data_IF_160737558267
#
_entry.id   IF_160737558267
#
_cell.length_a   1.000
_cell.length_b   1.000
_cell.length_c   1.000
_cell.angle_alpha   90.00
_cell.angle_beta   90.00
_cell.angle_gamma   90.00
#
_symmetry.space_group_name_H-M   'P 1'
#
loop_
_entity.id
_entity.type
_entity.pdbx_description
1 polymer ?
#
# COMPACT_ATOMS: atom_id res chain seq x y z
N UNK A 1 -41.60 8.01 -2.15
CA UNK A 1 -40.64 9.09 -1.17
C UNK A 1 -39.28 8.64 -0.78
N UNK A 2 -38.66 8.30 -1.63
CA UNK A 2 -36.98 8.11 -0.89
C UNK A 2 -35.96 8.28 -1.99
N UNK A 3 -36.18 9.34 -2.97
CA UNK A 3 -34.66 9.73 -3.69
C UNK A 3 -34.98 11.16 -3.56
N UNK A 4 -35.15 11.79 -2.67
CA UNK A 4 -35.34 13.42 -2.20
C UNK A 4 -33.58 13.71 -1.31
N UNK A 5 -33.29 12.84 -0.48
CA UNK A 5 -32.71 12.82 0.72
C UNK A 5 -31.25 12.48 0.32
N UNK A 6 -30.85 11.88 -1.37
CA UNK A 6 -29.38 11.25 -1.38
C UNK A 6 -28.49 12.59 -1.88
N UNK A 7 -29.02 14.12 -2.47
CA UNK A 7 -28.73 14.20 -2.97
C UNK A 7 -28.26 15.73 -1.94
N UNK A 8 -28.89 15.88 -1.29
CA UNK A 8 -28.36 16.89 -0.39
C UNK A 8 -27.43 16.55 0.63
N UNK A 9 -26.78 15.39 1.00
CA UNK A 9 -25.92 15.11 1.44
C UNK A 9 -24.52 14.83 0.50
N UNK A 10 -24.27 15.10 -0.40
CA UNK A 10 -23.22 15.15 -1.37
C UNK A 10 -23.03 16.82 -1.52
N UNK A 11 -24.27 17.78 -1.67
CA UNK A 11 -23.88 18.81 -1.95
C UNK A 11 -23.06 19.59 -0.40
N UNK A 12 -23.17 19.20 0.52
CA UNK A 12 -22.64 19.38 2.18
C UNK A 12 -21.54 19.23 2.32
N UNK A 13 -20.85 17.80 1.92
CA UNK A 13 -19.28 17.50 1.59
C UNK A 13 -18.40 18.21 0.86
N UNK A 14 -19.52 18.63 -0.32
CA UNK A 14 -18.22 19.01 -1.27
C UNK A 14 -18.06 20.94 -0.96
N UNK A 15 -18.64 21.55 -0.24
CA UNK A 15 -18.82 22.81 0.60
C UNK A 15 -17.93 22.75 1.77
N UNK A 16 -17.44 21.98 2.64
CA UNK A 16 -16.90 21.20 3.46
C UNK A 16 -15.46 21.30 3.02
N UNK A 17 -15.18 20.81 2.19
CA UNK A 17 -13.82 20.23 1.45
C UNK A 17 -13.36 21.70 0.65
N UNK A 18 -14.24 22.78 -0.07
CA UNK A 18 -13.67 24.04 -0.47
C UNK A 18 -13.67 24.59 0.81
N UNK A 19 -13.88 24.80 1.48
CA UNK A 19 -14.01 26.01 2.70
C UNK A 19 -12.28 25.31 3.47
N UNK A 20 -11.70 24.05 3.94
CA UNK A 20 -10.39 23.81 4.05
C UNK A 20 -9.64 24.29 3.51
N UNK A 21 -9.22 24.49 1.70
CA UNK A 21 -8.49 25.20 1.06
C UNK A 21 -8.55 26.30 0.65
N UNK A 22 -9.33 27.12 1.49
CA UNK A 22 -9.46 28.73 1.22
C UNK A 22 -8.38 29.17 2.99
N UNK A 23 -8.51 28.24 3.40
CA UNK A 23 -7.65 28.77 4.88
C UNK A 23 -6.52 28.21 5.13
N UNK A 24 -5.82 27.62 4.62
CA UNK A 24 -3.91 27.15 4.01
C UNK A 24 -3.11 28.66 3.10
N UNK A 25 -4.19 29.49 2.50
CA UNK A 25 -3.23 30.43 1.74
C UNK A 25 -2.88 31.58 2.36
N UNK A 26 -2.87 31.77 3.59
CA UNK A 26 -2.49 33.16 4.24
C UNK A 26 -1.50 32.58 5.50
N UNK A 27 -0.18 32.30 5.42
CA UNK A 27 1.00 32.43 6.22
C UNK A 27 1.64 32.71 5.28
N UNK A 28 2.21 34.37 4.80
CA UNK A 28 4.01 34.19 4.79
C UNK A 28 4.24 35.40 5.56
N UNK A 29 5.27 35.07 5.96
CA UNK A 29 6.24 36.02 7.07
C UNK A 29 6.31 37.58 6.48
N UNK A 30 6.60 38.46 6.87
CA UNK A 30 6.61 39.79 6.42
C UNK A 30 8.01 40.17 5.76
N UNK A 31 8.17 40.60 4.63
CA UNK A 31 9.44 41.23 4.22
C UNK A 31 9.76 42.63 5.14
N UNK A 32 10.86 43.01 5.78
CA UNK A 32 11.66 43.93 6.36
C UNK A 32 12.35 44.57 5.38
N UNK A 33 11.79 45.88 5.49
CA UNK A 33 12.11 46.84 4.70
C UNK A 33 12.87 48.23 5.19
N UNK A 34 13.94 47.96 5.30
CA UNK A 34 14.78 49.32 5.47
C UNK A 34 14.82 50.48 4.66
N UNK A 35 14.66 51.29 5.33
CA UNK A 35 14.60 52.67 4.37
C UNK A 35 16.11 53.48 4.24
N UNK A 36 15.95 54.05 2.53
CA UNK A 36 17.25 54.64 2.48
C UNK A 36 16.73 55.73 2.92
N UNK A 37 18.40 56.33 3.13
CA UNK A 37 18.60 57.47 3.19
C UNK A 37 19.72 58.10 2.57
N UNK A 38 19.76 59.08 1.80
CA UNK A 38 20.88 60.34 1.18
C UNK A 38 20.94 61.51 2.06
N UNK A 39 21.55 62.27 1.56
CA UNK A 39 23.08 62.73 0.84
C UNK A 39 23.85 63.67 2.01
N UNK A 40 25.26 63.60 1.61
CA UNK A 40 26.37 65.10 1.09
C UNK A 40 26.42 65.68 2.89
N UNK A 41 27.66 66.38 2.28
CA UNK A 41 28.92 66.17 1.30
C UNK A 41 29.65 66.92 2.04
N UNK A 42 31.21 66.53 1.57
CA UNK A 42 32.52 67.17 1.42
C UNK A 42 33.02 67.55 2.74
N UNK A 43 34.48 67.56 2.83
CA UNK A 43 35.71 67.86 2.43
C UNK A 43 37.15 67.12 3.04
N UNK A 44 37.42 67.35 1.61
CA UNK A 44 39.36 67.86 1.65
C UNK A 44 40.05 67.60 2.69
N UNK A 45 41.09 66.72 2.30
CA UNK A 45 42.30 67.11 2.83
C UNK A 45 43.43 65.51 2.28
N UNK A 46 44.60 66.09 1.20
CA UNK A 46 45.44 65.17 0.98
C UNK A 46 46.53 65.72 2.13
N UNK A 47 47.56 65.04 2.01
CA UNK A 47 48.42 63.43 1.56
C UNK A 47 49.46 63.35 2.95
N UNK A 48 49.54 62.16 2.89
CA UNK A 48 50.80 61.74 3.36
C UNK A 48 50.93 60.20 3.55
N UNK A 49 51.97 59.46 3.09
CA UNK A 49 53.41 58.08 3.53
C UNK A 49 52.80 57.71 4.01
N UNK A 50 52.58 56.19 3.19
CA UNK A 50 53.54 55.21 4.29
C UNK A 50 53.29 54.22 2.98
N UNK A 51 54.45 53.77 2.54
CA UNK A 51 54.89 52.83 1.58
C UNK A 51 55.06 51.70 2.30
N UNK A 52 54.20 50.72 1.31
CA UNK A 52 54.30 49.23 1.20
C UNK A 52 54.75 48.50 0.30
N UNK A 53 55.87 47.50 0.76
CA UNK A 53 57.05 47.08 -0.45
C UNK A 53 56.71 46.08 -1.30
N UNK A 54 54.93 45.67 -0.94
CA UNK A 54 54.02 44.59 -1.69
C UNK A 54 53.91 44.82 -3.47
N UNK A 55 53.98 45.93 -3.34
CA UNK A 55 53.47 45.94 -4.91
C UNK A 55 54.67 46.68 -5.99
N UNK A 56 55.53 47.01 -5.58
CA UNK A 56 57.35 46.47 -6.48
C UNK A 56 57.59 45.28 -7.05
N UNK A 57 56.79 43.95 -6.96
CA UNK A 57 56.98 42.97 -7.67
C UNK A 57 56.43 42.32 -8.67
N UNK A 58 55.09 43.23 -9.22
CA UNK A 58 54.32 43.16 -10.00
C UNK A 58 55.10 43.96 -11.44
N UNK A 59 55.75 44.95 -11.11
CA UNK A 59 55.86 45.89 -12.22
C UNK A 59 57.14 45.95 -12.48
N UNK A 60 57.81 45.11 -12.68
CA UNK A 60 59.14 44.52 -12.98
C UNK A 60 59.36 43.56 -14.90
N UNK A 61 57.49 42.62 -14.71
CA UNK A 61 57.41 41.87 -15.57
C UNK A 61 57.20 42.56 -16.59
N UNK A 62 56.82 44.05 -17.17
CA UNK A 62 55.86 44.99 -17.98
C UNK A 62 56.85 45.32 -18.59
N UNK A 63 58.20 45.06 -19.00
CA UNK A 63 58.90 46.06 -20.06
C UNK A 63 60.41 44.82 -20.18
N UNK A 64 60.12 44.07 -21.21
CA UNK A 64 60.83 43.28 -21.95
C UNK A 64 59.85 43.62 -23.21
N UNK A 65 61.01 43.45 -24.35
CA UNK A 65 60.92 44.20 -25.59
C UNK A 65 59.96 43.13 -26.27
N UNK A 66 58.57 43.32 -26.88
CA UNK A 66 57.78 42.37 -27.46
C UNK A 66 57.55 42.50 -28.89
N UNK A 67 59.32 42.96 -29.68
CA UNK A 67 59.18 43.49 -31.46
C UNK A 67 60.32 42.12 -31.16
N UNK A 68 59.95 40.77 -31.76
CA UNK A 68 60.54 40.29 -32.99
C UNK A 68 60.66 38.82 -32.99
N UNK A 69 59.53 38.27 -32.16
CA UNK A 69 59.12 36.96 -32.13
C UNK A 69 57.65 36.89 -31.83
N UNK A 70 56.74 37.65 -32.65
CA UNK A 70 55.39 37.68 -31.82
C UNK A 70 54.56 36.67 -32.04
N UNK A 71 54.51 35.64 -32.17
CA UNK A 71 53.88 34.65 -32.03
C UNK A 71 53.97 33.23 -31.80
N UNK A 72 55.52 32.76 -31.15
CA UNK A 72 55.96 31.68 -30.77
C UNK A 72 55.99 31.92 -29.49
N UNK A 73 56.44 33.54 -29.00
CA UNK A 73 56.47 33.73 -27.67
C UNK A 73 55.14 34.01 -26.77
N UNK A 74 53.70 34.11 -27.45
CA UNK A 74 52.64 34.18 -27.33
C UNK A 74 52.28 33.02 -27.10
N UNK A 75 52.38 31.89 -27.43
CA UNK A 75 52.03 30.46 -27.69
C UNK A 75 53.08 29.82 -26.90
N UNK A 76 54.53 30.47 -25.96
CA UNK A 76 54.73 29.75 -24.54
C UNK A 76 54.26 30.78 -23.35
N UNK A 77 53.37 31.55 -23.75
CA UNK A 77 52.67 32.43 -22.38
C UNK A 77 51.44 32.01 -22.32
N UNK A 78 51.00 31.67 -23.68
CA UNK A 78 49.60 30.98 -23.22
C UNK A 78 49.81 29.77 -22.85
N UNK A 79 50.92 28.86 -23.39
CA UNK A 79 51.04 27.20 -22.67
C UNK A 79 51.67 27.57 -21.41
N UNK A 80 52.11 28.00 -20.66
CA UNK A 80 52.83 28.37 -19.20
C UNK A 80 51.47 28.82 -18.12
N UNK A 81 50.81 29.62 -18.65
CA UNK A 81 48.93 30.06 -18.32
C UNK A 81 48.34 29.57 -18.37
N UNK A 82 48.33 28.35 -19.23
CA UNK A 82 47.34 26.86 -19.36
C UNK A 82 48.09 25.98 -18.49
N UNK A 83 49.70 25.56 -18.20
CA UNK A 83 49.86 25.07 -17.29
C UNK A 83 49.41 25.04 -16.11
N UNK A 84 50.02 26.36 -15.66
CA UNK A 84 49.94 27.25 -14.34
C UNK A 84 48.44 26.98 -13.80
N UNK A 85 47.25 27.32 -14.65
CA UNK A 85 45.55 26.75 -14.56
C UNK A 85 45.39 25.38 -14.33
N UNK A 86 46.36 24.46 -14.99
CA UNK A 86 46.32 22.83 -15.25
C UNK A 86 46.60 22.35 -13.73
N UNK A 87 47.60 22.79 -13.23
CA UNK A 87 48.29 22.65 -12.21
C UNK A 87 47.54 22.94 -10.81
N UNK A 88 46.90 24.51 -11.02
CA UNK A 88 45.90 25.01 -9.88
C UNK A 88 44.41 23.80 -9.77
N UNK A 89 44.04 23.32 -10.64
CA UNK A 89 43.36 22.91 -10.80
C UNK A 89 43.36 21.43 -10.05
N UNK A 90 44.31 20.96 -10.55
CA UNK A 90 44.99 19.72 -10.34
C UNK A 90 45.30 19.86 -8.90
N UNK A 91 45.66 20.77 -8.11
CA UNK A 91 45.84 20.90 -6.88
C UNK A 91 44.75 20.89 -5.98
N UNK A 92 43.37 21.71 -6.49
CA UNK A 92 42.75 22.02 -5.59
C UNK A 92 41.74 20.65 -6.02
N UNK A 93 41.84 19.79 -6.95
CA UNK A 93 40.98 17.92 -7.14
C UNK A 93 41.88 17.52 -6.38
N UNK A 94 43.00 17.38 -5.75
CA UNK A 94 44.23 16.79 -5.18
C UNK A 94 43.26 16.85 -3.94
N UNK A 95 43.51 18.23 -3.33
CA UNK A 95 42.87 18.16 -2.05
C UNK A 95 42.01 18.18 -1.43
N UNK A 96 40.93 18.12 -2.56
CA UNK A 96 39.37 17.88 -2.48
C UNK A 96 38.83 16.54 -2.45
N UNK A 97 40.20 15.44 -2.71
CA UNK A 97 39.83 13.76 -3.24
C UNK A 97 40.79 13.41 -2.41
N UNK A 98 42.16 14.05 -1.74
CA UNK A 98 43.42 13.20 -0.80
C UNK A 98 42.48 12.73 0.66
N UNK A 99 41.64 13.54 1.32
CA UNK A 99 41.03 13.75 2.24
C UNK A 99 40.37 12.13 2.65
N UNK A 100 39.66 11.98 1.06
CA UNK A 100 38.48 10.42 1.13
C UNK A 100 39.66 9.63 0.69
N UNK A 101 40.76 9.58 0.02
CA UNK A 101 41.83 8.87 -0.10
C UNK A 101 42.38 8.21 1.25
N UNK A 102 43.54 9.33 1.65
CA UNK A 102 44.21 9.11 2.65
C UNK A 102 42.70 8.00 4.28
N UNK A 103 41.51 8.63 4.02
CA UNK A 103 40.69 7.96 5.07
C UNK A 103 40.55 6.27 4.49
N UNK A 104 40.26 6.03 3.48
CA UNK A 104 40.25 4.48 2.70
C UNK A 104 41.60 4.42 2.73
N UNK A 105 42.38 4.70 2.77
CA UNK A 105 44.41 3.85 2.81
C UNK A 105 44.37 3.26 4.53
N UNK A 106 44.18 4.43 5.12
CA UNK A 106 44.06 4.26 6.41
C UNK A 106 43.66 2.94 7.38
N UNK A 107 42.29 3.02 6.75
CA UNK A 107 40.97 2.04 7.08
C UNK A 107 41.63 0.67 6.02
N UNK A 108 42.54 0.04 5.34
CA UNK A 108 42.70 -0.66 4.42
C UNK A 108 41.44 -1.23 3.33
N UNK A 109 40.64 0.02 3.08
CA UNK A 109 39.52 -0.32 2.30
C UNK A 109 40.07 -0.23 0.49
N UNK A 110 41.05 -0.60 0.20
CA UNK A 110 41.66 -0.98 -1.01
C UNK A 110 40.91 -0.25 -2.12
N UNK A 111 40.82 1.01 -1.46
CA UNK A 111 40.17 2.39 -3.03
C UNK A 111 41.29 3.15 -3.31
N UNK A 112 41.00 2.93 -5.12
CA UNK A 112 42.28 3.80 -6.12
C UNK A 112 41.60 5.09 -6.07
N UNK A 113 43.01 5.91 -6.42
CA UNK A 113 42.40 7.32 -6.53
C UNK A 113 41.75 7.79 -8.03
N UNK A 114 42.40 6.35 -8.78
CA UNK A 114 41.93 6.42 -10.60
C UNK A 114 40.10 6.26 -10.38
N UNK A 115 39.90 4.74 -9.20
CA UNK A 115 38.54 4.80 -9.08
C UNK A 115 37.78 6.19 -8.57
N UNK A 116 38.44 7.06 -7.77
CA UNK A 116 37.34 8.27 -6.81
C UNK A 116 37.25 9.33 -7.94
N UNK A 117 38.44 9.49 -8.85
CA UNK A 117 38.18 10.08 -10.23
C UNK A 117 37.28 9.82 -11.11
N UNK A 118 36.92 8.19 -11.75
CA UNK A 118 35.97 7.72 -12.52
C UNK A 118 34.33 7.85 -11.27
N UNK A 119 34.31 7.64 -10.44
CA UNK A 119 33.07 7.72 -9.57
C UNK A 119 32.94 9.15 -10.32
N UNK A 120 33.43 10.34 -9.88
CA UNK A 120 33.16 12.04 -10.50
C UNK A 120 32.45 11.96 -11.54
N UNK A 121 32.81 11.21 -12.54
CA UNK A 121 32.42 10.88 -13.78
C UNK A 121 31.18 10.53 -13.83
N UNK A 122 30.99 9.45 -13.56
CA UNK A 122 29.94 8.68 -13.41
C UNK A 122 28.61 8.81 -12.34
N UNK A 123 29.12 10.09 -11.69
CA UNK A 123 28.25 10.64 -11.02
C UNK A 123 27.35 10.12 -9.77
N UNK A 124 28.63 9.17 -9.46
CA UNK A 124 28.69 7.96 -8.16
C UNK A 124 28.86 9.28 -6.96
N UNK A 125 28.44 9.53 -5.97
CA UNK A 125 29.26 9.66 -4.59
C UNK A 125 30.25 9.21 -3.95
N UNK A 126 31.46 9.83 -4.16
CA UNK A 126 32.23 9.04 -4.07
C UNK A 126 32.62 9.03 -2.27
N UNK A 127 31.78 10.00 -1.72
CA UNK A 127 31.86 9.80 -0.37
C UNK A 127 30.86 8.21 0.52
N UNK A 128 29.48 8.19 -0.28
CA UNK A 128 28.79 7.04 0.01
C UNK A 128 29.60 5.77 0.10
N UNK A 129 30.48 5.48 -1.21
CA UNK A 129 30.85 4.05 -1.78
C UNK A 129 32.46 4.11 -0.93
N UNK A 130 33.25 5.09 -0.30
CA UNK A 130 34.28 5.17 0.57
C UNK A 130 33.77 4.56 1.96
N UNK A 131 32.59 5.56 2.32
CA UNK A 131 31.94 5.04 3.91
C UNK A 131 31.27 3.80 3.83
N UNK A 132 30.91 3.13 2.90
CA UNK A 132 30.30 1.85 2.55
C UNK A 132 31.29 1.13 2.75
N UNK A 133 33.04 1.33 2.35
CA UNK A 133 33.43 0.17 1.78
C UNK A 133 34.16 -0.03 3.46
N UNK A 134 34.99 1.78 3.99
CA UNK A 134 35.43 1.14 5.51
C UNK A 134 34.59 0.77 6.71
N UNK A 135 33.24 0.74 6.21
CA UNK A 135 32.47 0.13 7.50
C UNK A 135 31.98 -1.29 6.95
N UNK A 136 32.55 -1.97 5.81
CA UNK A 136 32.63 -3.31 5.89
C UNK A 136 33.74 -3.99 6.36
N UNK A 137 34.75 -3.05 6.02
CA UNK A 137 36.23 -3.32 6.38
C UNK A 137 36.31 -3.68 7.81
N UNK A 138 36.25 -2.61 8.37
CA UNK A 138 35.68 -2.37 9.93
C UNK A 138 34.96 -3.70 10.63
N UNK A 139 34.35 -3.82 9.95
CA UNK A 139 33.02 -4.69 9.83
C UNK A 139 34.20 -6.60 10.17
N UNK A 140 35.10 -6.60 9.38
CA UNK A 140 35.73 -7.99 9.31
C UNK A 140 35.08 -8.67 8.01
N UNK A 141 34.09 -7.99 7.10
CA UNK A 141 33.51 -8.12 5.94
C UNK A 141 34.61 -8.67 5.02
N UNK A 142 34.62 -10.36 4.25
CA UNK A 142 35.66 -10.03 2.92
C UNK A 142 35.14 -9.31 1.82
N UNK A 143 36.44 -8.28 1.43
CA UNK A 143 36.02 -7.03 0.64
C UNK A 143 37.14 -7.65 -0.90
N UNK A 144 36.74 -9.22 -0.94
CA UNK A 144 37.59 -9.53 -2.28
C UNK A 144 36.81 -9.15 -3.52
N UNK A 145 37.76 -9.23 -4.69
CA UNK A 145 37.33 -8.19 -6.10
C UNK A 145 36.41 -9.72 -6.57
N UNK A 146 36.09 -10.66 -6.55
CA UNK A 146 35.61 -11.66 -6.78
C UNK A 146 34.00 -11.92 -5.87
N UNK A 147 34.39 -12.29 -4.42
CA UNK A 147 33.07 -12.67 -3.75
C UNK A 147 32.67 -11.92 -3.04
N UNK A 148 33.42 -10.99 -2.96
CA UNK A 148 33.21 -9.94 -1.60
C UNK A 148 32.65 -7.90 -1.84
N UNK A 149 32.64 -7.52 -1.33
CA UNK A 149 32.07 -6.26 -1.22
C UNK A 149 33.37 -5.55 -2.22
N UNK A 150 32.70 -5.56 -3.53
CA UNK A 150 34.25 -4.91 -4.20
C UNK A 150 33.43 -3.35 -4.99
N UNK A 151 34.21 -2.56 -4.80
CA UNK A 151 34.29 -0.99 -5.24
C UNK A 151 33.16 -0.88 -6.10
N UNK A 152 33.17 -1.65 -7.61
CA UNK A 152 32.58 -1.73 -8.62
C UNK A 152 31.01 -2.49 -8.30
N UNK A 153 30.98 -2.81 -7.49
CA UNK A 153 29.46 -3.48 -7.12
C UNK A 153 29.06 -2.66 -6.24
N UNK A 154 29.17 -1.65 -5.44
CA UNK A 154 28.90 -0.69 -4.70
C UNK A 154 28.62 0.57 -5.91
N UNK A 155 29.23 0.58 -6.58
CA UNK A 155 28.93 1.37 -7.97
C UNK A 155 28.54 1.18 -8.85
N UNK A 156 27.84 0.02 -9.29
CA UNK A 156 26.85 -0.35 -9.86
C UNK A 156 25.58 0.04 -8.96
N UNK A 157 25.56 -0.83 -7.54
CA UNK A 157 24.23 -0.60 -6.67
C UNK A 157 23.68 0.53 -6.81
N UNK A 158 24.56 1.53 -6.63
CA UNK A 158 24.38 3.30 -6.35
C UNK A 158 23.79 3.67 -7.48
N UNK A 159 24.21 3.70 -8.57
CA UNK A 159 23.36 4.08 -10.10
C UNK A 159 22.28 3.19 -10.43
N UNK A 160 22.16 1.87 -9.90
CA UNK A 160 20.47 1.27 -9.67
C UNK A 160 19.67 2.15 -9.10
N UNK A 161 20.06 3.03 -7.90
CA UNK A 161 19.52 3.41 -7.73
C UNK A 161 18.95 2.56 -6.33
N UNK A 162 19.81 2.25 -5.61
CA UNK A 162 20.14 1.50 -4.75
C UNK A 162 20.69 1.88 -3.32
N UNK A 163 20.29 2.00 -2.19
CA UNK A 163 20.63 2.39 -0.76
C UNK A 163 22.11 1.86 0.18
N UNK A 164 22.95 2.36 -0.78
CA UNK A 164 23.85 1.28 -0.26
C UNK A 164 24.90 1.75 0.83
N UNK A 165 24.42 2.42 1.62
CA UNK A 165 24.74 2.04 3.02
C UNK A 165 23.36 1.22 3.92
N UNK A 166 22.34 1.40 3.56
CA UNK A 166 21.49 0.23 4.43
C UNK A 166 21.93 -0.98 3.90
N UNK A 167 22.52 -1.47 2.39
CA UNK A 167 22.66 -2.52 2.36
C UNK A 167 23.74 -3.14 3.05
N UNK A 168 24.91 -2.26 3.34
CA UNK A 168 26.12 -2.23 4.14
C UNK A 168 25.75 -2.72 5.77
N UNK A 169 24.94 -1.49 6.35
CA UNK A 169 24.44 -2.17 7.59
C UNK A 169 23.82 -3.42 7.94
N UNK A 170 23.03 -3.91 6.76
CA UNK A 170 21.96 -5.02 6.94
C UNK A 170 23.14 -6.06 6.43
N UNK A 171 24.28 -6.12 5.71
CA UNK A 171 24.84 -7.29 5.74
C UNK A 171 25.86 -7.42 7.15
N UNK A 172 26.70 -6.25 7.62
CA UNK A 172 27.02 -6.27 8.83
C UNK A 172 26.20 -6.76 10.13
N UNK A 173 24.94 -6.45 9.80
CA UNK A 173 23.99 -6.93 11.11
C UNK A 173 24.04 -8.47 10.74
N UNK A 174 23.80 -9.48 9.61
CA UNK A 174 23.39 -10.28 9.20
C UNK A 174 24.76 -11.01 9.49
N UNK A 175 26.12 -10.36 9.37
CA UNK A 175 27.37 -11.35 9.38
C UNK A 175 27.82 -11.44 11.30
N UNK A 176 27.23 -10.71 11.86
CA UNK A 176 27.13 -10.76 13.62
C UNK A 176 26.02 -11.91 13.77
N UNK A 177 25.34 -11.67 13.19
CA UNK A 177 24.22 -13.01 13.60
C UNK A 177 24.53 -14.63 12.95
N UNK A 178 25.53 -14.39 12.34
CA UNK A 178 25.60 -15.73 11.42
C UNK A 178 25.02 -16.08 10.57
N UNK A 179 24.11 -15.11 10.17
CA UNK A 179 23.11 -15.83 8.71
C UNK A 179 23.96 -15.37 7.58
N UNK A 180 23.99 -16.54 6.92
CA UNK A 180 24.74 -16.41 5.58
C UNK A 180 23.76 -15.11 4.50
N UNK A 181 23.91 -13.80 4.16
CA UNK A 181 23.81 -12.91 3.41
C UNK A 181 24.64 -12.71 2.50
N UNK A 182 24.26 -12.76 1.30
CA UNK A 182 25.68 -12.08 0.31
C UNK A 182 25.49 -10.62 -0.29
N UNK A 183 26.46 -9.89 -0.77
CA UNK A 183 25.71 -9.16 -1.09
C UNK A 183 25.19 -8.42 -2.25
N UNK A 184 25.00 -9.86 -3.65
CA UNK A 184 24.57 -9.85 -4.33
C UNK A 184 23.15 -9.91 -4.22
N UNK A 185 22.50 -11.15 -3.04
CA UNK A 185 21.55 -10.83 -2.70
C UNK A 185 20.87 -9.91 -1.86
N UNK A 186 21.36 -9.15 -0.83
CA UNK A 186 21.23 -8.09 -0.51
C UNK A 186 20.70 -6.97 -1.27
N UNK A 187 21.75 -6.44 -2.49
CA UNK A 187 21.60 -5.41 -3.50
C UNK A 187 20.41 -5.83 -4.21
N UNK A 188 19.95 -6.95 -4.51
CA UNK A 188 19.13 -7.50 -5.18
C UNK A 188 17.51 -7.67 -4.66
N UNK A 189 17.34 -7.75 -2.90
CA UNK A 189 16.27 -7.14 -2.17
C UNK A 189 16.27 -5.44 -2.15
N UNK A 190 16.97 -4.69 -1.87
CA UNK A 190 16.97 -3.27 -2.18
C UNK A 190 16.52 -2.77 -3.68
N UNK A 191 16.60 -3.07 -4.71
CA UNK A 191 16.40 -2.94 -5.78
C UNK A 191 15.19 -3.09 -6.00
N UNK A 192 14.65 -4.44 -5.01
CA UNK A 192 13.17 -4.74 -5.19
C UNK A 192 12.37 -4.03 -4.73
N UNK A 193 12.45 -2.85 -3.79
CA UNK A 193 12.12 -2.04 -2.81
C UNK A 193 11.62 -2.38 -1.38
N UNK A 194 12.51 -3.10 -0.80
CA UNK A 194 12.30 -4.09 0.44
C UNK A 194 13.28 -3.24 1.22
N UNK A 195 13.15 -3.24 2.83
CA UNK A 195 14.14 -2.75 3.75
C UNK A 195 14.76 -3.72 4.04
N UNK A 196 15.99 -4.12 3.51
CA UNK A 196 17.02 -5.30 3.75
C UNK A 196 17.67 -5.30 5.14
N UNK A 197 17.66 -3.89 5.70
CA UNK A 197 17.94 -3.95 7.42
C UNK A 197 16.75 -4.14 8.03
N UNK A 198 15.99 -4.28 8.01
CA UNK A 198 14.59 -4.51 8.77
C UNK A 198 14.42 -6.34 8.69
N UNK A 199 14.89 -6.64 7.27
CA UNK A 199 14.56 -7.96 7.03
C UNK A 199 15.58 -8.76 7.82
N UNK A 200 16.82 -8.31 7.96
CA UNK A 200 18.07 -8.85 8.87
C UNK A 200 17.08 -8.67 10.05
N UNK A 201 17.04 -7.55 10.57
CA UNK A 201 17.03 -7.87 12.33
C UNK A 201 15.29 -8.42 12.94
N UNK A 202 14.44 -8.53 11.47
CA UNK A 202 13.21 -9.47 11.82
C UNK A 202 13.66 -11.38 11.91
N UNK A 203 14.38 -10.93 10.59
CA UNK A 203 14.93 -12.70 11.27
C UNK A 203 15.76 -13.08 12.59
N UNK A 204 16.10 -12.56 12.79
CA UNK A 204 17.39 -12.54 14.42
C UNK A 204 16.34 -11.95 15.22
N UNK A 205 15.08 -11.15 15.31
CA UNK A 205 14.23 -10.72 16.12
C UNK A 205 12.71 -10.93 15.59
N UNK A 206 11.91 -12.31 16.16
CA UNK A 206 10.59 -12.00 15.70
C UNK A 206 9.52 -11.44 15.89
N UNK A 207 9.01 -11.02 14.62
CA UNK A 207 8.44 -9.85 14.77
C UNK A 207 6.58 -10.53 15.19
N UNK A 208 5.89 -10.17 15.76
CA UNK A 208 4.34 -10.32 16.56
C UNK A 208 3.32 -9.36 15.66
N UNK A 209 2.74 -9.76 14.85
CA UNK A 209 1.75 -9.33 13.91
C UNK A 209 0.03 -9.87 14.55
N UNK A 210 -0.52 -8.84 14.50
CA UNK A 210 -2.16 -9.19 15.20
C UNK A 210 -2.81 -10.07 14.03
N UNK A 211 -3.44 -10.78 13.70
CA UNK A 211 -4.37 -10.96 13.12
C UNK A 211 -6.31 -11.28 13.73
N UNK A 212 -6.76 -10.10 13.36
CA UNK A 212 -6.55 -9.18 11.94
C UNK A 212 -5.89 -7.59 12.41
N UNK A 213 -5.26 -7.26 11.45
CA UNK A 213 -4.94 -6.41 11.66
C UNK A 213 -5.66 -4.99 12.12
N UNK A 214 -5.79 -4.29 12.90
CA UNK A 214 -6.83 -2.94 13.16
C UNK A 214 -6.82 -1.91 12.16
N UNK A 215 -5.24 -1.71 12.05
CA UNK A 215 -4.86 -0.45 11.48
C UNK A 215 -5.65 -0.65 10.04
N UNK A 216 -5.13 -1.77 9.26
CA UNK A 216 -5.90 -1.92 8.00
C UNK A 216 -7.19 -2.64 7.81
N UNK A 217 -7.51 -3.44 8.54
CA UNK A 217 -8.96 -3.98 8.31
C UNK A 217 -10.10 -3.39 8.89
N UNK A 218 -9.54 -2.38 9.65
CA UNK A 218 -10.61 -1.66 10.99
C UNK A 218 -11.73 -2.84 11.62
N UNK A 219 -10.90 -4.22 11.50
CA UNK A 219 -12.10 -5.10 12.62
C UNK A 219 -10.68 -5.42 13.69
N UNK A 220 -11.23 -5.87 14.89
CA UNK A 220 -10.25 -6.18 16.05
C UNK A 220 -10.37 -7.55 16.07
N UNK A 221 -11.16 -8.25 15.69
CA UNK A 221 -10.85 -9.85 15.64
C UNK A 221 -12.18 -10.31 14.19
N UNK A 222 -11.49 -11.60 14.38
CA UNK A 222 -12.46 -12.71 13.37
C UNK A 222 -13.40 -13.31 13.84
N UNK A 223 -14.55 -13.20 13.26
CA UNK A 223 -15.70 -13.72 13.31
C UNK A 223 -15.63 -15.12 12.23
N UNK A 224 -16.26 -15.71 13.27
CA UNK A 224 -16.27 -17.65 12.54
C UNK A 224 -17.32 -17.93 13.61
N UNK A 225 -18.21 -19.26 12.23
CA UNK A 225 -19.29 -19.72 12.90
C UNK A 225 -18.99 -21.21 12.96
N UNK A 226 -19.21 -21.68 14.52
CA UNK A 226 -19.34 -23.18 14.78
C UNK A 226 -20.37 -23.86 13.75
N UNK A 227 -20.15 -25.08 13.71
CA UNK A 227 -21.83 -26.08 13.26
C UNK A 227 -22.60 -26.24 13.69
N UNK A 228 -22.47 -25.87 15.36
CA UNK A 228 -23.46 -25.16 16.34
C UNK A 228 -24.61 -24.41 16.26
N UNK A 229 -24.06 -23.35 15.05
CA UNK A 229 -24.86 -22.18 14.54
C UNK A 229 -24.46 -20.81 15.87
N UNK A 230 -23.33 -21.30 16.64
CA UNK A 230 -23.08 -20.29 17.44
C UNK A 230 -21.56 -19.10 17.02
N UNK A 231 -22.02 -18.13 16.69
CA UNK A 231 -20.83 -16.96 16.40
C UNK A 231 -19.44 -16.80 17.43
N UNK A 232 -18.05 -17.49 17.06
CA UNK A 232 -16.97 -16.83 18.01
C UNK A 232 -16.76 -15.89 17.27
N UNK A 233 -15.96 -14.96 17.90
CA UNK A 233 -14.95 -14.35 17.66
C UNK A 233 -13.33 -14.00 18.68
N UNK A 234 -12.35 -14.32 17.24
CA UNK A 234 -11.24 -14.50 17.85
C UNK A 234 -10.33 -13.24 17.91
N UNK A 235 -9.65 -13.41 18.30
CA UNK A 235 -8.15 -12.72 18.11
C UNK A 235 -6.95 -13.08 18.04
N UNK A 236 -6.16 -13.20 17.17
CA UNK A 236 -4.89 -14.24 17.23
C UNK A 236 -3.66 -13.07 17.03
N UNK A 237 -2.75 -13.42 17.03
CA UNK A 237 -1.11 -13.12 17.01
C UNK A 237 -0.17 -14.01 16.80
N UNK A 238 -0.11 -13.57 15.50
CA UNK A 238 1.17 -14.41 14.59
C UNK A 238 2.93 -14.18 15.30
N UNK A 239 3.19 -14.59 15.49
CA UNK A 239 4.97 -14.50 15.35
C UNK A 239 5.33 -14.85 13.95
N UNK A 240 6.13 -13.97 13.58
CA UNK A 240 6.70 -14.50 12.21
C UNK A 240 7.64 -13.86 12.36
N UNK A 241 9.08 -14.55 11.37
CA UNK A 241 10.64 -14.68 11.29
C UNK A 241 10.68 -14.08 9.59
N UNK A 242 11.32 -13.26 9.09
CA UNK A 242 11.64 -13.01 7.89
C UNK A 242 12.35 -14.06 7.23
N UNK A 243 12.77 -15.09 5.81
CA UNK A 243 13.42 -15.60 5.67
C UNK A 243 13.26 -15.15 4.56
N UNK A 244 15.30 -14.64 4.22
CA UNK A 244 15.74 -13.90 3.65
C UNK A 244 16.02 -14.41 2.30
N UNK A 245 16.27 -15.69 2.23
CA UNK A 245 16.11 -16.81 0.93
C UNK A 245 15.23 -15.77 -0.06
N UNK A 246 13.78 -16.44 0.50
CA UNK A 246 12.49 -16.15 0.03
C UNK A 246 11.86 -14.97 -0.22
N UNK A 247 12.80 -13.63 0.22
CA UNK A 247 12.30 -12.63 0.53
C UNK A 247 12.05 -11.98 -1.47
N UNK A 248 13.01 -12.19 -2.30
CA UNK A 248 12.35 -11.94 -3.29
C UNK A 248 11.37 -12.82 -3.91
N UNK A 249 10.51 -12.21 -4.60
CA UNK A 249 9.22 -12.52 -4.91
C UNK A 249 8.12 -13.55 -3.87
N UNK A 250 8.67 -13.71 -2.65
CA UNK A 250 8.07 -14.04 -1.88
C UNK A 250 6.46 -13.40 -1.20
N UNK A 251 5.39 -13.68 -1.22
CA UNK A 251 4.10 -12.78 -0.56
C UNK A 251 4.15 -11.77 0.66
N UNK A 252 3.84 -11.02 0.84
CA UNK A 252 3.90 -9.90 1.72
C UNK A 252 2.95 -10.05 2.72
N UNK A 253 3.31 -9.62 4.20
CA UNK A 253 2.92 -10.02 5.26
C UNK A 253 1.28 -9.80 5.56
N UNK A 254 0.88 -9.21 4.74
CA UNK A 254 -0.85 -8.82 4.55
C UNK A 254 -1.38 -10.12 3.93
N UNK A 255 -0.66 -11.08 3.07
CA UNK A 255 -1.06 -12.25 2.60
C UNK A 255 -0.79 -13.58 3.65
N UNK A 256 0.03 -12.76 4.45
CA UNK A 256 0.32 -14.38 5.40
C UNK A 256 -1.07 -14.19 6.94
N UNK A 257 -1.52 -12.91 6.91
CA UNK A 257 -2.27 -12.61 7.67
C UNK A 257 -3.76 -12.87 6.61
N UNK A 258 -3.85 -12.71 5.93
CA UNK A 258 -5.37 -13.41 5.23
C UNK A 258 -5.45 -15.27 5.19
N UNK A 259 -4.17 -15.44 5.14
CA UNK A 259 -3.90 -16.91 4.86
C UNK A 259 -4.36 -17.53 6.24
N UNK A 260 -4.04 -17.03 7.20
CA UNK A 260 -3.69 -17.78 8.93
C UNK A 260 -5.17 -17.16 9.22
N UNK A 261 -5.55 -16.00 8.86
CA UNK A 261 -7.28 -15.50 9.28
C UNK A 261 -8.06 -16.64 8.52
N UNK A 262 -7.77 -16.99 7.12
CA UNK A 262 -8.40 -18.04 6.29
C UNK A 262 -9.01 -19.58 7.52
N UNK A 263 -7.22 -20.25 7.32
CA UNK A 263 -7.33 -21.23 8.12
C UNK A 263 -7.33 -21.17 9.62
N UNK A 264 -7.68 -20.09 10.42
CA UNK A 264 -8.37 -19.72 11.51
C UNK A 264 -9.82 -20.34 11.38
N UNK A 265 -10.58 -19.54 10.65
CA UNK A 265 -12.03 -19.50 10.26
C UNK A 265 -12.26 -20.47 10.03
N UNK A 266 -11.91 -21.67 8.84
CA UNK A 266 -12.09 -22.77 8.40
C UNK A 266 -11.95 -23.46 9.41
N UNK A 267 -10.83 -23.28 10.77
CA UNK A 267 -10.56 -24.09 11.79
C UNK A 267 -11.72 -24.05 12.54
N UNK A 268 -12.36 -23.24 12.61
CA UNK A 268 -13.49 -22.77 13.55
C UNK A 268 -14.79 -23.43 12.85
N UNK A 269 -15.03 -23.26 11.82
CA UNK A 269 -16.21 -23.62 11.17
C UNK A 269 -16.19 -25.19 10.94
N UNK A 270 -15.06 -26.12 11.12
CA UNK A 270 -15.36 -27.57 11.43
C UNK A 270 -15.80 -28.36 12.57
N UNK A 271 -15.14 -27.58 13.77
CA UNK A 271 -15.21 -27.98 15.03
C UNK A 271 -16.96 -28.08 14.88
N UNK A 272 -17.01 -29.05 15.69
CA UNK A 272 -18.90 -29.68 16.21
C UNK A 272 -19.37 -28.53 17.24
N UNK A 273 -18.79 -28.00 18.21
CA UNK A 273 -19.46 -27.24 19.03
C UNK A 273 -18.01 -25.88 19.34
N UNK A 274 -18.91 -24.83 19.88
CA UNK A 274 -17.92 -23.76 20.34
C UNK A 274 -17.10 -24.24 21.73
N UNK A 275 -17.94 -25.22 22.43
CA UNK A 275 -17.36 -25.71 23.53
C UNK A 275 -16.51 -26.35 23.61
N UNK A 276 -16.12 -27.13 22.42
CA UNK A 276 -14.53 -27.49 21.65
C UNK A 276 -13.38 -26.85 21.42
N UNK A 277 -13.37 -25.62 20.97
CA UNK A 277 -12.51 -24.58 20.32
C UNK A 277 -12.70 -23.71 22.07
N UNK A 278 -13.38 -23.45 22.79
CA UNK A 278 -12.87 -22.25 24.17
C UNK A 278 -12.24 -23.51 25.29
N UNK A 279 -12.29 -25.01 24.66
CA UNK A 279 -11.45 -26.04 26.09
C UNK A 279 -10.15 -26.04 25.29
N UNK A 280 -9.90 -26.18 24.07
CA UNK A 280 -8.82 -26.31 23.49
C UNK A 280 -8.56 -25.20 22.62
N UNK A 281 -8.08 -23.94 22.44
CA UNK A 281 -8.32 -22.98 21.68
C UNK A 281 -6.48 -23.88 20.60
N UNK A 282 -5.56 -24.47 21.17
CA UNK A 282 -4.39 -25.08 20.46
C UNK A 282 -4.77 -25.83 19.29
N UNK A 283 -6.08 -26.53 19.75
CA UNK A 283 -6.39 -27.41 18.36
C UNK A 283 -5.86 -26.61 16.99
N UNK A 284 -6.82 -25.52 17.17
CA UNK A 284 -6.57 -24.30 16.41
C UNK A 284 -5.27 -24.01 15.71
N UNK A 285 -4.33 -24.08 16.74
CA UNK A 285 -3.23 -23.44 16.35
C UNK A 285 -1.90 -24.60 15.34
N UNK A 286 -2.53 -26.06 16.02
CA UNK A 286 -2.16 -27.09 15.48
C UNK A 286 -2.55 -27.30 14.06
N UNK A 287 -3.72 -27.06 13.98
CA UNK A 287 -4.52 -27.04 12.44
C UNK A 287 -3.88 -26.51 11.37
N UNK A 288 -3.64 -24.78 12.09
CA UNK A 288 -3.43 -23.71 11.19
C UNK A 288 -1.95 -24.00 10.33
N UNK A 289 -1.10 -24.96 11.82
CA UNK A 289 0.55 -24.97 11.53
C UNK A 289 0.62 -25.91 10.64
N UNK A 290 -0.24 -27.51 10.68
CA UNK A 290 0.04 -28.05 9.85
C UNK A 290 -0.43 -28.30 8.69
N UNK A 291 -0.81 -26.62 8.01
CA UNK A 291 -1.34 -26.49 6.60
C UNK A 291 -0.29 -25.61 5.82
N UNK A 292 0.89 -25.47 6.50
CA UNK A 292 1.92 -24.65 5.93
C UNK A 292 2.14 -23.65 5.09
N UNK A 293 1.39 -22.83 5.69
CA UNK A 293 0.90 -21.56 5.20
C UNK A 293 2.19 -20.40 4.90
N UNK A 294 3.03 -20.58 5.00
CA UNK A 294 3.93 -19.84 5.47
C UNK A 294 5.04 -20.38 3.44
N UNK A 295 4.28 -21.93 2.64
CA UNK A 295 4.75 -21.88 1.79
C UNK A 295 5.00 -20.69 0.77
N UNK A 296 6.17 -20.23 0.36
CA UNK A 296 6.37 -19.19 -0.85
C UNK A 296 5.88 -17.60 -0.26
N UNK A 297 6.03 -17.58 0.89
CA UNK A 297 5.92 -16.34 1.45
C UNK A 297 7.43 -15.86 1.83
N UNK A 298 7.29 -14.84 1.94
CA UNK A 298 8.88 -13.73 2.62
C UNK A 298 8.99 -13.93 4.14
N UNK A 299 7.77 -14.42 4.80
CA UNK A 299 8.26 -14.93 6.25
C UNK A 299 7.46 -16.27 6.74
N UNK A 300 8.17 -16.86 7.67
CA UNK A 300 8.28 -18.15 8.60
C UNK A 300 7.26 -18.09 9.40
N UNK A 301 6.23 -18.69 10.04
CA UNK A 301 5.66 -18.45 11.05
C UNK A 301 6.05 -19.49 12.27
N UNK A 302 6.90 -18.47 13.41
CA UNK A 302 6.91 -19.48 14.58
C UNK A 302 6.38 -20.22 15.29
N UNK A 303 5.13 -18.94 15.85
CA UNK A 303 4.24 -19.40 16.48
C UNK A 303 2.82 -18.80 15.96
N UNK A 304 1.84 -19.27 16.67
CA UNK A 304 0.32 -18.49 16.50
C UNK A 304 -0.18 -18.60 17.51
N UNK A 305 -0.55 -17.75 18.20
CA UNK A 305 -1.30 -17.47 19.98
C UNK A 305 -2.70 -17.27 19.69
N UNK A 306 -3.46 -17.77 20.46
CA UNK A 306 -4.80 -17.41 19.97
C UNK A 306 -4.90 -16.23 21.71
N UNK A 307 -5.34 -15.06 21.47
CA UNK A 307 -5.06 -14.30 22.44
C UNK A 307 -6.77 -13.89 23.11
N UNK A 308 -7.48 -14.29 22.37
CA UNK A 308 -8.21 -13.55 23.15
C UNK A 308 -10.15 -14.72 22.04
N UNK A 309 -11.06 -14.75 22.81
CA UNK A 309 -11.93 -15.68 22.03
C UNK A 309 -13.14 -14.91 23.07
N UNK A 310 -14.15 -14.59 22.43
CA UNK A 310 -14.99 -14.19 22.55
C UNK A 310 -16.52 -14.43 21.86
N UNK A 311 -17.55 -15.32 22.42
CA UNK A 311 -19.32 -15.85 22.28
C UNK A 311 -20.02 -14.90 21.59
N UNK A 312 -20.40 -15.03 20.24
CA UNK A 312 -21.01 -13.91 19.77
C UNK A 312 -22.36 -14.43 19.68
N UNK A 313 -22.89 -13.97 18.74
CA UNK A 313 -24.63 -14.25 18.92
C UNK A 313 -24.65 -15.66 18.29
N UNK A 314 -26.14 -16.14 18.45
CA UNK A 314 -26.56 -17.44 18.02
C UNK A 314 -26.98 -17.38 17.02
N UNK A 315 -26.01 -17.42 15.90
CA UNK A 315 -26.93 -17.19 14.37
C UNK A 315 -27.57 -18.03 13.90
N UNK A 316 -27.47 -19.45 14.53
CA UNK A 316 -28.41 -20.85 13.94
C UNK A 316 -30.00 -20.57 14.74
N UNK A 317 -29.97 -20.04 15.85
CA UNK A 317 -31.41 -19.93 16.12
C UNK A 317 -32.15 -19.34 15.59
N UNK A 318 -31.12 -17.82 15.47
CA UNK A 318 -31.90 -16.59 14.41
C UNK A 318 -32.13 -17.15 13.13
N UNK A 319 -31.58 -17.92 12.30
CA UNK A 319 -31.93 -18.28 11.20
C UNK A 319 -33.15 -19.34 11.42
N UNK A 320 -33.23 -20.26 12.58
CA UNK A 320 -34.64 -20.96 12.61
C UNK A 320 -35.64 -20.39 13.02
N UNK A 321 -35.75 -19.01 13.96
CA UNK A 321 -36.73 -17.84 14.14
C UNK A 321 -37.45 -17.30 12.81
N UNK A 322 -36.10 -16.74 12.00
CA UNK A 322 -35.84 -16.35 10.40
C UNK A 322 -36.89 -16.85 9.54
N UNK A 323 -36.56 -18.28 9.64
CA UNK A 323 -37.04 -19.37 8.78
C UNK A 323 -38.42 -19.79 9.06
N UNK A 324 -38.70 -19.77 10.38
CA UNK A 324 -39.81 -19.95 11.01
C UNK A 324 -41.11 -19.09 10.76
N UNK A 325 -41.03 -17.49 10.61
CA UNK A 325 -41.78 -16.53 10.75
C UNK A 325 -41.96 -16.18 8.82
N UNK A 326 -40.82 -16.88 8.01
CA UNK A 326 -41.10 -17.07 6.90
C UNK A 326 -42.21 -18.04 6.21
N UNK A 327 -42.16 -19.17 7.24
CA UNK A 327 -42.53 -20.62 6.84
C UNK A 327 -44.35 -19.71 7.24
N UNK A 328 -44.46 -19.02 8.50
CA UNK A 328 -45.46 -18.37 8.92
C UNK A 328 -46.56 -17.49 7.85
N UNK A 329 -45.13 -16.28 7.25
CA UNK A 329 -46.10 -15.76 5.95
C UNK A 329 -45.98 -16.70 4.82
N UNK A 330 -45.58 -17.39 4.22
CA UNK A 330 -45.84 -18.64 2.93
C UNK A 330 -47.24 -19.50 3.20
N UNK A 331 -47.47 -19.42 4.84
CA UNK A 331 -48.91 -20.21 5.46
C UNK A 331 -49.87 -19.30 5.00
N UNK A 332 -50.03 -18.68 5.64
CA UNK A 332 -50.73 -17.26 5.65
C UNK A 332 -51.03 -16.62 4.22
N UNK A 333 -50.13 -16.67 3.14
CA UNK A 333 -50.10 -16.28 1.80
C UNK A 333 -51.13 -17.39 1.01
N UNK A 334 -50.77 -18.48 1.50
CA UNK A 334 -51.56 -19.46 1.02
C UNK A 334 -52.96 -19.42 1.36
N UNK A 335 -53.13 -19.05 2.58
CA UNK A 335 -54.62 -19.59 3.06
C UNK A 335 -55.66 -18.17 2.74
N UNK A 336 -54.83 -17.16 2.28
CA UNK A 336 -55.07 -16.34 1.81
C UNK A 336 -55.54 -16.47 0.49
N UNK A 337 -54.99 -16.85 -0.47
CA UNK A 337 -54.97 -17.68 -1.92
C UNK A 337 -56.33 -18.43 -1.95
N UNK A 338 -56.27 -19.71 -0.99
CA UNK A 338 -57.63 -20.85 -0.90
C UNK A 338 -58.78 -19.56 -0.86
N UNK A 339 -58.59 -18.97 0.09
CA UNK A 339 -59.92 -17.60 0.39
C UNK A 339 -60.16 -17.22 -0.65
N UNK A 340 -59.42 -16.00 -1.28
CA UNK A 340 -59.78 -15.69 -2.84
C UNK A 340 -60.55 -16.36 -3.49
N UNK A 341 -59.53 -17.89 -4.11
CA UNK A 341 -59.70 -18.86 -4.66
C UNK A 341 -61.39 -19.26 -4.34
N UNK A 342 -62.12 -19.73 -3.59
CA UNK A 342 -63.16 -20.04 -2.75
C UNK A 342 -64.34 -18.99 -2.85
N UNK A 343 -64.02 -17.77 -2.95
CA UNK A 343 -64.87 -16.57 -2.91
C UNK A 343 -64.78 -16.29 -5.06
N UNK A 344 -63.90 -16.71 -5.07
CA UNK A 344 -63.83 -16.46 -7.02
C UNK A 344 -64.64 -17.41 -7.25
N UNK A 345 -64.81 -18.64 -7.03
CA UNK A 345 -65.63 -20.32 -7.23
C UNK A 345 -66.96 -19.33 -6.65
N UNK A 346 -67.39 -19.31 -5.53
CA UNK A 346 -68.85 -18.76 -5.09
C UNK A 346 -69.22 -17.94 -6.02
N UNK A 347 -68.67 -16.62 -6.68
CA UNK A 347 -69.36 -15.86 -7.28
C UNK A 347 -69.03 -16.38 -9.02
N UNK A 348 -68.51 -17.27 -9.35
CA UNK A 348 -68.71 -18.34 -10.56
C UNK A 348 -69.93 -18.83 -10.41
N UNK A 349 -70.46 -19.55 -9.50
CA UNK A 349 -71.60 -20.46 -9.30
C UNK A 349 -72.24 -19.66 -8.88
N UNK A 350 -72.52 -18.01 -8.82
CA UNK A 350 -73.67 -17.39 -8.52
C UNK A 350 -74.03 -16.62 -9.64
N UNK A 351 -73.11 -16.05 -10.86
CA UNK A 351 -73.36 -15.86 -11.86
C UNK A 351 -73.68 -17.02 -12.59
N UNK A 352 -73.76 -18.00 -13.25
CA UNK A 352 -73.84 -19.43 -13.41
C UNK A 352 -75.87 -19.56 -13.11
N UNK A 353 -75.72 -19.59 -11.57
CA UNK A 353 -77.26 -19.65 -11.41
C UNK A 353 -78.07 -18.64 -12.31
N UNK A 354 -77.39 -16.76 -12.38
CA UNK A 354 -78.43 -15.68 -12.50
C UNK A 354 -77.87 -16.02 -13.85
N UNK A 355 -77.40 -16.60 -14.86
CA UNK A 355 -77.32 -16.93 -16.15
C UNK A 355 -78.54 -18.29 -16.59
N UNK A 356 -78.11 -19.33 -15.96
CA UNK A 356 -79.28 -20.18 -15.82
C UNK A 356 -80.52 -19.51 -15.56
N UNK A 357 -80.97 -18.77 -14.43
CA UNK A 357 -82.29 -18.35 -14.66
C UNK A 357 -82.53 -17.22 -15.58
N UNK A 358 -81.64 -16.43 -16.18
CA UNK A 358 -81.95 -15.82 -17.02
C UNK A 358 -82.33 -16.56 -18.47
N UNK A 359 -81.79 -17.84 -18.55
CA UNK A 359 -82.31 -18.76 -19.62
C UNK A 359 -83.68 -19.35 -19.64
N UNK A 360 -83.65 -19.36 -18.43
CA UNK A 360 -85.13 -20.24 -17.65
C UNK A 360 -86.62 -19.35 -18.17
N UNK A 361 -86.12 -17.90 -17.94
CA UNK A 361 -87.34 -16.61 -18.37
C UNK A 361 -87.57 -16.65 -19.67
N UNK A 362 -86.02 -16.77 -20.28
CA UNK A 362 -86.56 -16.58 -21.68
C UNK A 362 -86.74 -17.68 -22.66
N UNK A 363 -86.61 -19.03 -21.83
CA UNK A 363 -87.35 -20.53 -22.74
C UNK A 363 -89.19 -20.05 -22.18
N UNK A 364 -88.80 -19.56 -20.64
CA UNK A 364 -90.65 -19.31 -20.59
C UNK A 364 -91.20 -18.26 -21.48
N UNK A 365 -90.69 -17.29 -22.02
CA UNK A 365 -91.07 -16.22 -22.40
C UNK A 365 -90.96 -16.82 -24.04
N UNK A 366 -90.62 -17.62 -24.35
CA UNK A 366 -91.19 -18.42 -26.24
C UNK A 366 -92.38 -18.61 -25.55
N UNK A 367 -92.75 -19.90 -24.78
CA UNK A 367 -93.57 -20.33 -24.84
C UNK A 367 -94.97 -19.67 -24.91
N UNK A 368 -95.04 -17.90 -24.79
CA UNK A 368 -96.39 -17.57 -25.07
C UNK A 368 -96.45 -17.45 -26.79
N UNK A 369 -95.13 -16.82 -27.07
CA UNK A 369 -94.75 -16.49 -28.42
C UNK A 369 -95.22 -17.69 -29.34
N UNK A 370 -94.59 -18.92 -29.11
CA UNK A 370 -94.42 -20.15 -29.54
C UNK A 370 -96.51 -20.63 -29.97
N UNK A 371 -96.96 -20.65 -28.58
CA UNK A 371 -98.42 -20.46 -28.36
C UNK A 371 -99.05 -19.87 -29.38
N UNK A 372 -98.77 -18.03 -29.56
CA UNK A 372 -99.66 -16.71 -30.14
C UNK A 372 -99.40 -17.35 -32.04
N UNK A 373 -98.01 -17.96 -32.20
CA UNK A 373 -97.98 -18.43 -33.85
C UNK A 373 -98.76 -19.83 -33.94
N UNK A 374 -98.74 -20.56 -33.01
CA UNK A 374 -99.63 -21.84 -33.21
C UNK A 374 -101.27 -21.70 -33.48
N UNK A 375 -101.38 -20.13 -32.68
CA UNK A 375 -102.60 -19.86 -32.69
C UNK A 375 -103.40 -19.09 -34.09
N UNK A 376 -101.98 -18.36 -34.67
CA UNK A 376 -102.32 -17.98 -35.72
C UNK A 376 -101.97 -18.45 -36.60
N UNK A 377 -101.50 -20.00 -36.54
CA UNK A 377 -100.88 -20.82 -37.96
C UNK A 377 -102.10 -21.85 -37.78
N UNK A 378 -103.34 -21.69 -36.73
CA UNK A 378 -104.79 -22.49 -36.63
C UNK A 378 -103.99 -23.95 -36.67
N UNK A 379 -103.11 -24.63 -35.74
CA UNK A 379 -103.01 -25.79 -35.41
C UNK A 379 -103.48 -26.01 -33.54
N UNK A 380 -104.07 -24.96 -32.98
CA UNK A 380 -104.76 -25.38 -32.10
C UNK A 380 -105.95 -25.83 -31.95
N UNK A 381 -106.53 -26.83 -31.82
CA UNK A 381 -107.78 -27.19 -32.00
C UNK A 381 -108.14 -27.40 -30.41
N UNK A 382 -109.15 -25.92 -30.53
CA UNK A 382 -110.14 -26.01 -29.18
C UNK A 382 -110.59 -26.79 -29.01
N UNK A 383 -110.45 -28.17 -28.63
CA UNK A 383 -110.85 -29.55 -27.69
C UNK A 383 -111.03 -29.52 -26.41
N UNK A 384 -111.82 -28.15 -25.61
CA UNK A 384 -112.12 -28.13 -24.62
C UNK A 384 -113.40 -29.18 -24.97
N UNK A 385 -113.26 -29.96 -24.06
CA UNK A 385 -114.57 -31.03 -23.63
C UNK A 385 -115.01 -30.94 -21.89
#
# INVERSE_FOLDING_TARGET
>A
MAQVTVHSSVHQTLNAIEATQKTNARCAPPRVVTPLTEPHPMHFLSPEDSSSPTLMAFSVLSQGDLTDQGWLGSLLFALTVLGVVFLVALGFFFTRYFKLWFQAYMSVADVSLVSLIRMHFTKVNPVVVVQAKVMSVQAGLDINRSTGISTRRLEAHYLAGGKVINVIHAIIAAHRAEIPLDFDQAAAIDLAGRDVLDAVQTSVYPKVIDCPDPARSGKTTLSAITKNGIELRVRARVTVRTNLSQLIGGATEDTVIARVGEAIISSIGSASSHFEVLENPDMITRVVLSRGLDAQTAFEIVSIDIADIDVGENIGARLQSDQAEADTRVAQAQAERRRAEAIAEEQQMRAKVAENRAQLVLAESGVPLAMAEAFQAGRIDSAVK
#
